data_IF_028403225904
#
_entry.id   IF_028403225904
#
_cell.length_a   1.000
_cell.length_b   1.000
_cell.length_c   1.000
_cell.angle_alpha   90.00
_cell.angle_beta   90.00
_cell.angle_gamma   90.00
#
_symmetry.space_group_name_H-M   'P 1'
#
loop_
_entity.id
_entity.type
_entity.pdbx_description
1 polymer ?
#
# COMPACT_ATOMS: atom_id res chain seq x y z
N UNK A 1 34.77 16.06 -4.13
CA UNK A 1 33.96 15.26 -4.32
C UNK A 1 34.22 14.50 -2.26
N UNK A 2 34.67 14.28 -1.98
CA UNK A 2 34.81 13.50 -0.25
C UNK A 2 34.17 15.11 0.39
N UNK A 3 35.29 15.82 0.11
CA UNK A 3 35.06 17.21 1.15
C UNK A 3 33.43 17.95 1.11
N UNK A 4 33.24 17.85 -0.57
CA UNK A 4 31.74 18.34 -0.56
C UNK A 4 30.85 16.82 0.14
N UNK A 5 30.90 15.84 -0.28
CA UNK A 5 30.01 14.33 0.20
C UNK A 5 30.00 14.48 2.05
N UNK A 6 31.10 15.07 2.67
CA UNK A 6 31.46 15.07 3.76
C UNK A 6 30.15 16.20 4.88
N UNK A 7 30.79 17.13 4.37
CA UNK A 7 30.08 18.75 4.71
C UNK A 7 27.95 18.49 3.97
N UNK A 8 27.38 17.67 3.17
CA UNK A 8 26.35 17.50 2.74
C UNK A 8 25.84 16.67 3.84
N UNK A 9 26.58 15.30 4.06
CA UNK A 9 26.17 14.54 4.95
C UNK A 9 26.39 15.10 6.25
N UNK A 10 27.16 15.49 7.05
CA UNK A 10 26.94 16.21 8.15
C UNK A 10 25.61 16.91 8.30
N UNK A 11 25.31 17.67 7.60
CA UNK A 11 24.03 18.16 7.68
C UNK A 11 22.78 17.57 7.37
N UNK A 12 23.09 16.43 7.20
CA UNK A 12 21.58 15.31 7.02
C UNK A 12 21.68 14.55 8.08
N UNK A 13 22.53 14.36 8.81
CA UNK A 13 22.94 13.68 10.12
C UNK A 13 23.13 14.58 11.70
N UNK A 14 22.66 16.21 11.29
CA UNK A 14 22.59 16.64 12.19
C UNK A 14 20.93 16.57 12.17
N UNK A 15 20.25 16.11 11.36
CA UNK A 15 18.82 16.50 11.59
C UNK A 15 17.95 15.48 11.77
N UNK A 16 18.67 14.05 12.02
CA UNK A 16 18.01 12.75 12.25
C UNK A 16 18.90 11.39 13.02
N UNK A 17 17.85 10.23 13.16
CA UNK A 17 19.07 9.38 14.07
C UNK A 17 19.53 8.39 12.60
N UNK A 18 20.94 7.96 13.66
CA UNK A 18 21.35 7.00 12.45
C UNK A 18 21.00 6.00 11.80
N UNK A 19 19.99 5.63 12.17
CA UNK A 19 19.30 4.08 11.35
C UNK A 19 18.36 5.17 10.19
N UNK A 20 18.32 6.52 10.18
CA UNK A 20 17.15 7.04 9.00
C UNK A 20 18.13 7.37 8.32
N UNK A 21 19.47 8.13 8.46
CA UNK A 21 20.03 8.57 7.86
C UNK A 21 20.95 7.97 6.80
N UNK A 22 21.17 6.65 6.96
CA UNK A 22 21.63 5.55 5.69
C UNK A 22 20.71 5.64 4.38
N UNK A 23 19.54 5.73 4.31
CA UNK A 23 19.14 6.40 2.74
C UNK A 23 19.27 7.24 1.84
N UNK A 24 19.63 8.28 3.10
CA UNK A 24 19.59 9.68 2.70
C UNK A 24 21.04 10.29 2.48
N UNK A 25 22.12 9.15 3.02
CA UNK A 25 23.55 9.40 2.53
C UNK A 25 23.66 8.78 1.52
N UNK A 26 23.25 7.06 1.47
CA UNK A 26 23.17 6.72 0.06
C UNK A 26 22.79 7.37 -1.10
N UNK A 27 21.48 7.92 -1.31
CA UNK A 27 21.00 8.88 -1.96
C UNK A 27 21.71 10.08 -2.48
N UNK A 28 22.43 10.44 -1.25
CA UNK A 28 23.57 11.87 -1.75
C UNK A 28 24.59 11.03 -2.48
N UNK A 29 25.14 9.78 -1.78
CA UNK A 29 26.54 10.00 -2.22
C UNK A 29 26.13 9.66 -3.82
N UNK A 30 25.15 8.67 -4.11
CA UNK A 30 24.51 8.21 -5.81
C UNK A 30 24.43 9.68 -6.73
N UNK A 31 24.13 10.68 -5.77
CA UNK A 31 24.03 12.07 -6.41
C UNK A 31 25.44 12.71 -7.06
N UNK A 32 26.11 12.91 -5.90
CA UNK A 32 27.10 13.06 -5.42
C UNK A 32 28.54 12.57 -6.92
N UNK A 33 28.17 11.20 -7.53
CA UNK A 33 28.86 10.21 -8.01
C UNK A 33 29.60 10.66 -9.15
N UNK A 34 30.91 10.24 -10.02
CA UNK A 34 30.87 11.13 -11.35
C UNK A 34 30.05 10.10 -12.28
N UNK A 35 30.00 9.15 -11.93
CA UNK A 35 29.22 8.60 -13.16
C UNK A 35 27.89 8.52 -12.37
N UNK A 36 26.47 8.91 -13.34
CA UNK A 36 25.06 8.22 -13.01
C UNK A 36 24.89 7.45 -12.25
N UNK A 37 23.99 7.12 -10.94
CA UNK A 37 23.12 5.53 -10.44
C UNK A 37 22.71 5.00 -11.90
N UNK A 38 22.38 5.28 -12.90
CA UNK A 38 21.53 4.74 -13.98
C UNK A 38 22.91 4.11 -14.94
N UNK A 39 24.07 4.73 -15.07
CA UNK A 39 25.13 3.86 -16.00
C UNK A 39 25.60 2.77 -14.97
N UNK A 40 25.77 2.87 -13.47
CA UNK A 40 26.14 2.30 -12.73
C UNK A 40 25.56 0.89 -12.51
N UNK A 41 24.26 1.35 -12.55
CA UNK A 41 23.18 0.18 -12.49
C UNK A 41 23.04 -0.54 -14.13
N UNK A 42 23.51 0.00 -15.47
CA UNK A 42 23.29 -0.88 -16.44
C UNK A 42 24.97 -1.80 -16.20
N UNK A 43 25.95 -1.68 -15.84
CA UNK A 43 26.73 -2.05 -15.36
C UNK A 43 26.85 -3.38 -14.72
N UNK A 44 25.78 -3.20 -13.19
CA UNK A 44 25.92 -4.08 -12.64
C UNK A 44 24.61 -4.88 -13.14
N UNK A 45 23.86 -4.65 -13.72
CA UNK A 45 22.94 -5.75 -14.75
C UNK A 45 23.68 -6.49 -15.52
N UNK A 46 24.84 -6.20 -16.04
CA UNK A 46 25.67 -7.31 -17.24
C UNK A 46 25.87 -8.29 -16.30
N UNK A 47 25.86 -7.82 -15.40
CA UNK A 47 26.89 -8.93 -13.98
C UNK A 47 26.20 -9.80 -13.29
N UNK A 48 24.68 -9.73 -13.36
CA UNK A 48 23.69 -10.13 -12.82
C UNK A 48 24.07 -11.63 -12.77
N UNK A 49 23.25 -12.32 -12.13
CA UNK A 49 23.60 -13.94 -11.72
C UNK A 49 23.04 -14.68 -10.83
N UNK A 50 22.92 -15.89 -10.70
CA UNK A 50 22.70 -16.89 -9.89
C UNK A 50 24.26 -17.83 -9.39
N UNK A 51 24.07 -17.68 -8.05
CA UNK A 51 25.03 -18.92 -7.53
C UNK A 51 24.52 -19.52 -6.53
N UNK A 52 24.98 -20.80 -6.67
CA UNK A 52 24.95 -21.89 -5.18
C UNK A 52 26.03 -21.54 -4.21
N UNK A 53 25.78 -21.61 -2.90
CA UNK A 53 27.03 -22.13 -2.02
C UNK A 53 26.85 -22.89 -1.24
N UNK A 54 27.41 -24.72 -1.43
CA UNK A 54 26.89 -25.21 -0.45
C UNK A 54 27.35 -25.28 0.90
N UNK A 55 26.64 -25.56 1.94
CA UNK A 55 26.99 -24.98 3.75
C UNK A 55 26.92 -26.95 4.11
N UNK A 56 26.66 -26.50 5.49
CA UNK A 56 26.67 -27.93 6.04
C UNK A 56 25.28 -28.44 6.21
N UNK A 57 25.00 -29.51 6.47
CA UNK A 57 24.02 -30.60 7.33
C UNK A 57 23.25 -30.22 6.07
N UNK A 58 23.83 -30.52 4.42
CA UNK A 58 23.33 -30.94 3.41
C UNK A 58 21.95 -29.92 3.03
N UNK A 59 22.26 -28.62 3.48
CA UNK A 59 21.98 -27.22 2.85
C UNK A 59 22.68 -26.94 1.59
N UNK A 60 22.32 -25.66 0.87
CA UNK A 60 23.08 -24.60 -0.04
C UNK A 60 22.09 -23.33 -0.09
N UNK A 61 22.46 -22.12 0.17
CA UNK A 61 22.32 -21.00 -0.09
C UNK A 61 22.62 -20.99 -1.67
N UNK A 62 21.11 -20.66 -2.59
CA UNK A 62 20.83 -19.91 -3.72
C UNK A 62 20.94 -18.54 -3.10
N UNK A 63 22.17 -18.23 -4.16
CA UNK A 63 21.60 -15.81 -4.13
C UNK A 63 22.10 -15.85 -5.38
N UNK A 64 21.09 -14.94 -5.46
CA UNK A 64 20.42 -14.11 -7.08
C UNK A 64 21.05 -12.74 -6.76
N UNK A 65 21.90 -12.28 -7.85
CA UNK A 65 22.28 -10.76 -8.20
C UNK A 65 21.28 -10.13 -8.77
N UNK A 66 20.52 -9.05 -8.76
CA UNK A 66 19.41 -9.05 -9.31
C UNK A 66 19.26 -7.12 -8.99
N UNK A 67 18.46 -6.80 -9.65
CA UNK A 67 17.91 -5.39 -9.75
C UNK A 67 16.83 -5.19 -8.74
N UNK A 68 17.40 -4.27 -7.77
CA UNK A 68 17.01 -4.26 -6.66
C UNK A 68 15.26 -4.20 -6.22
N UNK A 69 14.22 -3.95 -7.15
CA UNK A 69 12.85 -3.86 -7.51
C UNK A 69 12.50 -5.21 -7.83
N UNK A 70 13.23 -5.74 -8.78
CA UNK A 70 12.74 -7.69 -8.90
C UNK A 70 12.75 -8.12 -7.55
N UNK A 71 14.35 -7.92 -7.08
CA UNK A 71 14.56 -8.95 -5.74
C UNK A 71 13.59 -8.76 -4.64
N UNK A 72 13.44 -7.20 -4.18
CA UNK A 72 12.35 -7.03 -2.96
C UNK A 72 10.78 -7.16 -3.76
N UNK A 73 10.37 -7.29 -5.14
CA UNK A 73 9.19 -7.60 -5.67
C UNK A 73 9.56 -9.44 -5.28
N UNK A 74 10.11 -9.94 -5.65
CA UNK A 74 10.29 -11.75 -5.26
C UNK A 74 10.24 -12.28 -4.11
N UNK A 75 10.67 -11.10 -3.02
CA UNK A 75 10.89 -11.74 -1.56
C UNK A 75 9.36 -11.19 -0.58
N UNK A 76 8.96 -10.07 -1.38
CA UNK A 76 7.37 -9.54 -1.26
C UNK A 76 6.43 -10.76 -1.69
N UNK A 77 6.69 -10.83 -2.59
CA UNK A 77 5.50 -12.29 -2.94
C UNK A 77 5.47 -13.28 -2.83
N UNK A 78 6.86 -14.02 -1.85
CA UNK A 78 7.07 -15.39 -1.31
C UNK A 78 6.64 -15.07 -0.17
N UNK A 79 6.81 -14.34 0.50
CA UNK A 79 5.89 -13.57 1.75
C UNK A 79 4.66 -13.99 1.78
N UNK A 80 4.12 -13.11 0.96
CA UNK A 80 2.47 -12.85 1.16
C UNK A 80 2.24 -14.71 0.83
N UNK A 81 3.13 -15.48 -0.16
CA UNK A 81 1.95 -16.78 -0.51
C UNK A 81 2.49 -17.62 0.88
N UNK A 82 3.90 -17.51 1.68
CA UNK A 82 3.97 -17.87 2.62
C UNK A 82 2.79 -17.53 3.64
N UNK A 83 2.82 -16.73 4.13
CA UNK A 83 1.94 -16.34 4.77
C UNK A 83 0.37 -17.17 4.27
N UNK A 84 -0.44 -16.28 2.92
CA UNK A 84 -1.63 -17.55 2.53
C UNK A 84 -1.46 -18.97 2.99
N UNK A 85 -0.70 -19.91 3.06
CA UNK A 85 -0.32 -21.42 3.26
C UNK A 85 -0.43 -21.09 4.96
N UNK A 86 0.46 -20.67 5.48
CA UNK A 86 -0.47 -20.03 7.24
C UNK A 86 -1.30 -20.01 7.89
N UNK A 87 -2.09 -19.15 6.87
CA UNK A 87 -3.55 -18.81 7.52
C UNK A 87 -4.36 -19.96 6.67
N UNK A 88 -4.31 -20.66 5.80
CA UNK A 88 -5.12 -21.73 5.30
C UNK A 88 -4.64 -22.74 6.47
N UNK A 89 -2.96 -23.39 7.11
CA UNK A 89 -3.39 -24.13 8.31
C UNK A 89 -3.89 -24.02 9.36
N UNK A 90 -3.91 -22.76 9.56
CA UNK A 90 -4.71 -22.26 10.76
C UNK A 90 -6.35 -21.87 10.79
N UNK A 91 -6.89 -21.82 9.64
CA UNK A 91 -8.07 -21.63 9.41
C UNK A 91 -9.04 -23.58 9.38
N UNK A 92 -7.54 -24.34 8.73
CA UNK A 92 -7.99 -26.04 8.62
C UNK A 92 -8.06 -26.51 10.43
N UNK A 93 -7.26 -25.67 11.22
CA UNK A 93 -7.00 -26.34 12.18
C UNK A 93 -7.70 -25.88 13.30
N UNK A 94 -9.01 -25.11 12.77
CA UNK A 94 -9.75 -24.28 13.51
C UNK A 94 -11.35 -25.45 13.07
N UNK A 95 -11.77 -25.98 12.03
CA UNK A 95 -12.82 -26.23 11.37
C UNK A 95 -12.99 -27.57 11.24
N UNK A 96 -12.61 -28.28 12.00
CA UNK A 96 -13.52 -29.76 11.99
C UNK A 96 -14.58 -29.90 12.43
N UNK A 97 -15.93 -29.70 11.75
CA UNK A 97 -17.14 -29.77 12.16
C UNK A 97 -18.05 -29.51 10.60
N UNK A 98 -19.05 -30.59 10.21
CA UNK A 98 -19.46 -30.46 9.21
C UNK A 98 -19.29 -30.14 7.63
N UNK A 99 -19.26 -31.36 6.77
CA UNK A 99 -19.86 -32.37 6.34
C UNK A 99 -20.88 -31.80 5.23
N UNK A 100 -21.25 -32.41 3.90
CA UNK A 100 -20.68 -33.41 3.02
C UNK A 100 -21.66 -33.61 1.97
N UNK A 101 -21.20 -33.94 0.99
CA UNK A 101 -21.96 -34.86 -0.20
C UNK A 101 -22.47 -33.47 -1.35
N UNK A 102 -22.32 -33.26 -2.49
CA UNK A 102 -22.43 -34.80 -3.43
C UNK A 102 -21.78 -34.84 -4.64
N UNK A 103 -21.68 -35.82 -4.89
CA UNK A 103 -21.11 -36.29 -6.49
C UNK A 103 -22.17 -36.77 -7.31
N UNK A 104 -21.55 -36.21 -8.65
CA UNK A 104 -22.23 -37.13 -9.85
C UNK A 104 -21.84 -35.80 -11.60
N UNK A 105 -21.35 -36.51 -12.66
CA UNK A 105 -21.11 -37.48 -12.75
C UNK A 105 -20.76 -37.54 -14.37
N UNK A 106 -20.13 -38.42 -15.37
CA UNK A 106 -19.56 -38.56 -16.68
C UNK A 106 -18.59 -37.29 -17.55
N UNK A 107 -17.52 -37.80 -17.90
CA UNK A 107 -16.77 -38.67 -18.68
C UNK A 107 -17.23 -38.24 -19.98
N UNK A 108 -15.76 -37.75 -21.11
CA UNK A 108 -15.00 -38.97 -21.18
C UNK A 108 -13.95 -38.20 -21.91
N UNK A 109 -12.83 -38.88 -22.21
CA UNK A 109 -11.58 -38.71 -23.63
C UNK A 109 -10.55 -38.11 -23.25
N UNK A 110 -9.45 -39.42 -23.29
CA UNK A 110 -7.95 -38.82 -23.57
C UNK A 110 -8.22 -38.72 -24.75
N UNK A 111 -7.04 -37.85 -25.46
CA UNK A 111 -6.06 -38.58 -26.14
C UNK A 111 -4.57 -37.90 -25.97
N UNK A 112 -3.61 -38.37 -26.15
CA UNK A 112 -2.27 -38.03 -25.95
C UNK A 112 -2.20 -37.58 -28.20
N UNK A 113 -1.57 -36.30 -28.75
CA UNK A 113 -1.62 -35.83 -29.74
C UNK A 113 0.07 -35.53 -29.88
N UNK A 114 0.99 -36.50 -30.44
CA UNK A 114 2.12 -36.42 -30.38
C UNK A 114 2.95 -35.63 -30.96
N UNK A 115 4.19 -35.08 -30.95
CA UNK A 115 4.89 -34.00 -31.62
C UNK A 115 5.01 -34.53 -33.03
N UNK A 116 4.81 -33.33 -34.29
CA UNK A 116 5.15 -33.44 -35.58
C UNK A 116 5.91 -31.77 -35.73
N UNK A 117 7.44 -31.90 -36.08
CA UNK A 117 8.40 -30.95 -36.37
C UNK A 117 7.40 -30.85 -37.68
N UNK A 118 7.53 -29.68 -37.89
CA UNK A 118 7.70 -28.99 -39.55
C UNK A 118 8.15 -27.62 -39.17
N UNK A 119 9.27 -27.14 -40.31
CA UNK A 119 9.38 -26.09 -40.27
C UNK A 119 8.95 -24.89 -41.63
N UNK A 120 8.53 -23.63 -40.59
CA UNK A 120 8.21 -22.33 -41.45
C UNK A 120 9.16 -21.79 -41.24
N UNK A 121 10.08 -20.89 -41.88
CA UNK A 121 11.42 -20.50 -42.12
C UNK A 121 10.43 -18.34 -41.86
N UNK A 122 10.49 -18.47 -40.42
CA UNK A 122 10.66 -16.92 -40.48
C UNK A 122 11.72 -16.08 -40.18
N UNK A 123 12.37 -14.74 -40.38
CA UNK A 123 13.42 -14.01 -40.71
C UNK A 123 13.51 -13.98 -39.81
N UNK A 124 15.03 -14.51 -39.18
CA UNK A 124 15.90 -14.41 -38.41
C UNK A 124 15.86 -13.41 -37.22
N UNK A 125 14.84 -13.89 -35.96
CA UNK A 125 15.26 -13.16 -34.75
C UNK A 125 16.24 -12.55 -34.12
N UNK A 126 16.89 -11.91 -33.75
CA UNK A 126 18.34 -11.36 -33.47
C UNK A 126 18.58 -12.42 -32.51
N UNK A 127 19.55 -12.96 -32.48
CA UNK A 127 20.27 -14.04 -31.52
C UNK A 127 20.56 -13.51 -30.12
N UNK A 128 19.80 -14.13 -29.10
CA UNK A 128 19.74 -13.23 -28.24
C UNK A 128 21.03 -13.86 -27.38
N UNK A 129 21.56 -12.61 -27.14
CA UNK A 129 23.03 -12.20 -26.87
C UNK A 129 23.52 -11.63 -25.63
N UNK A 130 22.46 -12.70 -24.72
CA UNK A 130 22.16 -12.51 -23.00
C UNK A 130 23.39 -13.92 -22.67
N UNK A 131 23.87 -13.89 -21.63
CA UNK A 131 24.93 -15.10 -21.18
C UNK A 131 24.07 -15.54 -20.45
N UNK A 132 24.28 -17.10 -20.24
CA UNK A 132 23.52 -18.23 -19.31
C UNK A 132 23.31 -17.82 -17.41
N UNK A 133 24.18 -16.93 -17.03
CA UNK A 133 23.90 -15.94 -15.81
C UNK A 133 23.54 -15.33 -16.09
N UNK A 134 22.79 -14.13 -17.11
CA UNK A 134 22.16 -13.74 -17.07
C UNK A 134 20.79 -13.50 -17.44
N UNK A 135 20.34 -15.20 -18.06
CA UNK A 135 19.38 -16.05 -18.00
C UNK A 135 18.81 -16.65 -17.16
N UNK A 136 19.40 -17.16 -16.14
CA UNK A 136 19.76 -17.67 -14.86
C UNK A 136 18.72 -17.00 -14.11
N UNK A 137 19.39 -15.75 -14.40
CA UNK A 137 18.57 -14.72 -13.20
C UNK A 137 17.43 -13.83 -13.70
N UNK A 138 16.97 -13.92 -15.25
CA UNK A 138 16.02 -13.37 -15.50
C UNK A 138 15.00 -14.55 -15.20
N UNK A 139 15.20 -15.85 -15.57
CA UNK A 139 14.11 -17.02 -15.34
C UNK A 139 13.88 -16.84 -13.68
N UNK A 140 14.57 -16.90 -13.20
CA UNK A 140 14.41 -17.11 -11.68
C UNK A 140 13.80 -15.83 -11.24
N UNK A 141 13.75 -14.94 -11.55
CA UNK A 141 12.71 -13.55 -11.32
C UNK A 141 11.82 -13.90 -12.11
N UNK A 142 11.26 -14.43 -12.97
CA UNK A 142 9.74 -14.67 -14.08
C UNK A 142 9.54 -15.44 -13.27
N UNK A 143 10.02 -16.52 -13.07
CA UNK A 143 9.57 -17.68 -12.21
C UNK A 143 9.01 -17.34 -10.95
N UNK A 144 9.65 -16.51 -10.04
CA UNK A 144 8.94 -16.03 -9.04
C UNK A 144 8.13 -15.08 -8.70
N UNK A 145 7.80 -13.93 -9.86
CA UNK A 145 6.93 -13.07 -10.20
C UNK A 145 5.63 -13.29 -10.90
N UNK A 146 5.74 -14.33 -11.42
CA UNK A 146 4.72 -14.79 -12.36
C UNK A 146 4.33 -15.92 -12.31
N UNK A 147 4.96 -17.21 -11.89
CA UNK A 147 4.88 -18.50 -11.65
C UNK A 147 3.88 -19.09 -10.63
N UNK A 148 3.09 -20.26 -11.05
CA UNK A 148 2.06 -20.55 -10.04
C UNK A 148 2.61 -21.54 -8.99
N UNK A 149 3.23 -21.66 -7.48
CA UNK A 149 3.69 -22.38 -7.15
C UNK A 149 2.62 -24.03 -6.56
N UNK A 150 3.11 -25.02 -6.83
CA UNK A 150 2.80 -26.63 -6.70
C UNK A 150 2.43 -26.70 -4.83
N UNK A 151 2.66 -26.20 -4.12
CA UNK A 151 2.91 -26.26 -2.85
C UNK A 151 1.20 -25.53 -2.76
N UNK A 152 0.78 -24.56 -3.42
CA UNK A 152 -0.62 -23.97 -3.32
C UNK A 152 -2.00 -24.99 -2.66
N UNK A 153 -2.42 -25.25 -1.88
CA UNK A 153 -3.70 -25.84 -1.10
C UNK A 153 -4.90 -25.91 -1.72
N UNK A 154 -4.90 -24.79 -2.87
CA UNK A 154 -5.93 -24.75 -4.28
C UNK A 154 -5.40 -25.33 -5.81
N UNK A 155 -4.22 -26.04 -5.67
CA UNK A 155 -3.78 -26.43 -6.90
C UNK A 155 -4.89 -27.85 -7.11
N UNK A 156 -6.13 -28.19 -7.72
CA UNK A 156 -6.72 -28.67 -8.22
C UNK A 156 -8.69 -28.85 -8.89
N UNK A 157 -8.63 -27.07 -8.40
CA UNK A 157 -10.48 -27.02 -8.75
C UNK A 157 -10.81 -26.22 -9.90
N UNK A 158 -9.39 -24.89 -10.85
CA UNK A 158 -9.37 -24.33 -11.86
C UNK A 158 -8.06 -24.19 -12.26
N UNK A 159 -7.12 -24.88 -12.26
CA UNK A 159 -6.06 -24.14 -12.86
C UNK A 159 -5.41 -22.99 -12.45
N UNK A 160 -6.14 -21.98 -11.99
CA UNK A 160 -5.51 -20.72 -11.24
C UNK A 160 -5.66 -20.62 -9.87
N UNK A 161 -4.08 -21.69 -9.18
CA UNK A 161 -4.55 -21.46 -8.15
C UNK A 161 -4.48 -20.01 -7.65
N UNK A 162 -4.79 -20.02 -5.87
CA UNK A 162 -4.94 -19.07 -5.14
C UNK A 162 -3.32 -18.21 -4.89
N UNK A 163 -2.51 -18.53 -4.59
CA UNK A 163 -1.22 -18.42 -4.64
C UNK A 163 -0.60 -17.64 -6.11
N UNK A 164 -1.01 -18.49 -7.03
CA UNK A 164 -0.40 -18.09 -8.00
C UNK A 164 -1.21 -16.85 -8.67
N UNK A 165 -2.17 -16.07 -8.36
CA UNK A 165 -2.90 -14.76 -8.66
C UNK A 165 -2.20 -14.02 -7.53
N UNK A 166 -0.96 -14.40 -6.59
CA UNK A 166 -0.78 -13.00 -5.54
C UNK A 166 0.34 -12.12 -6.39
N UNK A 167 0.62 -10.96 -6.84
CA UNK A 167 1.24 -10.54 -7.56
C UNK A 167 2.40 -9.43 -5.81
N UNK A 168 3.44 -9.47 -6.66
CA UNK A 168 4.42 -8.34 -5.86
C UNK A 168 3.79 -6.93 -5.76
N UNK A 169 4.61 -6.53 -4.61
CA UNK A 169 3.71 -4.82 -4.63
C UNK A 169 4.83 -4.23 -4.31
N UNK A 170 5.65 -3.24 -5.55
CA UNK A 170 7.00 -2.15 -4.53
C UNK A 170 6.60 -0.94 -4.73
N UNK A 171 6.42 -0.06 -3.63
CA UNK A 171 5.94 1.26 -3.30
C UNK A 171 7.87 2.12 -3.48
N UNK A 172 7.44 3.00 -5.13
CA UNK A 172 9.11 3.43 -4.96
C UNK A 172 8.45 5.14 -5.66
N UNK A 173 9.91 5.78 -4.52
CA UNK A 173 9.65 7.29 -4.40
C UNK A 173 10.71 7.68 -5.30
N UNK A 174 9.96 8.51 -6.07
CA UNK A 174 10.91 9.28 -7.37
C UNK A 174 10.74 10.73 -7.39
N UNK A 175 11.54 11.55 -7.41
CA UNK A 175 11.40 12.98 -7.60
C UNK A 175 10.85 13.03 -9.48
N UNK A 176 9.77 14.42 -9.37
CA UNK A 176 9.03 14.86 -10.66
C UNK A 176 10.17 14.99 -11.97
N UNK A 177 11.25 15.70 -11.64
CA UNK A 177 11.83 15.80 -12.54
C UNK A 177 12.46 14.71 -13.23
N UNK A 178 13.17 13.77 -11.93
CA UNK A 178 13.75 12.32 -12.45
C UNK A 178 13.16 11.68 -13.44
N UNK A 179 11.57 11.60 -13.07
CA UNK A 179 10.19 10.43 -13.83
C UNK A 179 10.16 11.39 -15.06
N UNK A 180 10.31 12.71 -15.10
CA UNK A 180 10.32 13.42 -16.51
C UNK A 180 11.19 13.59 -17.31
N UNK A 181 12.00 12.85 -17.23
CA UNK A 181 14.11 12.65 -17.74
C UNK A 181 14.64 14.00 -17.68
N UNK A 182 14.41 14.85 -16.59
CA UNK A 182 15.21 15.95 -16.69
C UNK A 182 16.57 15.54 -15.69
N UNK A 183 16.58 14.32 -14.99
CA UNK A 183 17.96 13.79 -14.40
C UNK A 183 17.94 12.99 -14.46
N UNK A 184 19.18 12.28 -13.91
CA UNK A 184 19.10 10.84 -13.61
C UNK A 184 19.64 10.28 -12.36
N UNK A 185 19.07 11.44 -11.11
CA UNK A 185 18.66 11.19 -9.39
C UNK A 185 18.48 9.51 -9.37
N UNK A 186 18.76 9.03 -8.44
CA UNK A 186 18.21 7.51 -8.11
C UNK A 186 16.96 7.74 -7.70
N UNK A 187 15.77 6.90 -7.61
CA UNK A 187 14.93 6.66 -6.84
C UNK A 187 14.75 5.86 -6.03
N UNK A 188 13.96 5.57 -4.82
CA UNK A 188 13.45 4.76 -3.87
C UNK A 188 12.63 4.00 -3.68
N UNK A 189 12.87 2.52 -3.73
CA UNK A 189 11.93 1.69 -3.25
C UNK A 189 11.94 0.88 -2.24
N UNK A 190 10.78 1.99 -1.39
CA UNK A 190 10.92 2.26 -0.06
C UNK A 190 10.89 1.14 0.71
N UNK A 191 12.29 1.22 1.84
CA UNK A 191 12.39 -0.10 2.54
C UNK A 191 13.55 -1.01 1.97
N UNK A 192 13.59 -0.96 0.80
CA UNK A 192 14.78 -1.69 -0.40
C UNK A 192 15.72 -1.57 -0.38
N UNK A 193 15.57 -0.27 -0.93
CA UNK A 193 16.77 0.64 -1.34
C UNK A 193 16.71 0.90 -2.77
N UNK A 194 17.72 2.05 -3.53
CA UNK A 194 17.93 2.99 -4.31
C UNK A 194 17.48 2.10 -5.88
N UNK A 195 16.71 2.86 -6.73
CA UNK A 195 15.84 2.19 -8.05
C UNK A 195 16.92 3.40 -9.37
N UNK A 196 17.64 2.86 -10.31
CA UNK A 196 17.98 4.43 -11.25
C UNK A 196 16.78 4.25 -12.13
N UNK A 197 16.52 5.38 -12.45
CA UNK A 197 15.90 6.69 -12.93
C UNK A 197 15.26 5.80 -14.56
N UNK A 198 15.88 4.99 -15.27
CA UNK A 198 15.57 4.31 -16.49
C UNK A 198 14.78 3.20 -15.90
N UNK A 199 15.24 2.12 -15.08
CA UNK A 199 13.90 1.13 -13.91
C UNK A 199 13.15 2.01 -13.67
N UNK A 200 12.92 3.34 -13.02
CA UNK A 200 11.45 3.42 -12.22
C UNK A 200 10.89 4.55 -13.70
N UNK A 201 11.21 4.89 -14.68
CA UNK A 201 10.08 5.20 -16.12
C UNK A 201 9.92 3.80 -16.74
N UNK A 202 10.41 2.87 -16.57
CA UNK A 202 9.80 1.68 -17.45
C UNK A 202 9.01 1.24 -16.81
N UNK A 203 8.56 1.14 -15.06
CA UNK A 203 7.78 0.71 -14.14
C UNK A 203 6.36 1.59 -14.60
N UNK A 204 6.80 2.70 -14.29
CA UNK A 204 5.86 4.00 -14.51
C UNK A 204 5.18 3.73 -16.30
N UNK A 205 6.09 3.54 -17.20
CA UNK A 205 5.59 3.21 -18.41
C UNK A 205 4.62 2.29 -18.70
N UNK A 206 4.83 0.96 -17.72
CA UNK A 206 3.79 -0.05 -17.47
C UNK A 206 2.58 0.22 -16.77
N UNK A 207 2.32 1.04 -16.45
CA UNK A 207 1.32 1.56 -15.82
C UNK A 207 -0.08 1.82 -16.34
N UNK A 208 -1.22 1.20 -16.62
CA UNK A 208 -2.50 1.51 -17.41
C UNK A 208 -3.06 3.03 -16.62
N UNK A 209 -2.69 3.16 -15.16
CA UNK A 209 -3.90 3.70 -14.69
C UNK A 209 -2.50 4.61 -13.77
N UNK A 210 -3.07 6.06 -13.24
CA UNK A 210 -2.23 7.02 -12.56
C UNK A 210 -3.42 7.23 -11.63
N UNK A 211 -3.54 6.90 -10.01
CA UNK A 211 -4.23 7.54 -8.89
C UNK A 211 -3.30 8.78 -8.15
N UNK A 212 -3.80 9.72 -8.45
CA UNK A 212 -3.82 11.24 -7.43
C UNK A 212 -4.09 10.82 -6.39
N UNK A 213 -3.19 10.98 -5.04
CA UNK A 213 -3.15 11.22 -3.87
C UNK A 213 -3.21 12.41 -3.38
N UNK A 214 -4.17 12.93 -3.04
CA UNK A 214 -3.79 14.62 -2.48
C UNK A 214 -3.44 14.08 -0.82
N UNK A 215 -2.59 14.62 0.02
CA UNK A 215 -2.15 14.58 1.52
C UNK A 215 -2.95 15.91 2.30
N UNK A 216 -3.09 15.89 3.52
CA UNK A 216 -3.13 17.41 4.10
C UNK A 216 -1.69 17.44 4.84
N UNK A 217 -1.08 18.46 4.41
CA UNK A 217 0.43 18.80 5.07
C UNK A 217 0.50 18.91 6.27
N UNK A 218 -0.59 18.91 7.25
CA UNK A 218 -0.39 19.28 8.54
C UNK A 218 -0.38 18.14 9.08
N UNK A 219 -1.69 17.58 8.87
CA UNK A 219 -1.72 16.06 9.67
C UNK A 219 -1.55 14.65 9.07
N UNK A 220 -0.76 15.04 7.98
CA UNK A 220 -0.24 14.07 6.71
C UNK A 220 -0.91 12.61 6.91
N UNK A 221 -2.42 13.11 6.17
CA UNK A 221 -3.49 12.07 6.01
C UNK A 221 -4.04 12.53 4.71
N UNK A 222 -3.87 11.24 4.17
CA UNK A 222 -5.15 11.23 2.85
C UNK A 222 -6.39 12.16 3.29
N UNK A 223 -6.55 12.53 2.18
CA UNK A 223 -7.89 14.05 1.84
C UNK A 223 -8.97 13.08 0.76
N UNK A 224 -7.84 13.30 0.13
CA UNK A 224 -8.48 12.75 -1.78
C UNK A 224 -8.15 11.74 -2.28
N UNK A 225 -8.52 11.13 -3.18
CA UNK A 225 -7.70 10.02 -4.21
C UNK A 225 -8.78 10.01 -5.24
N UNK A 226 -8.08 9.88 -6.28
CA UNK A 226 -8.85 9.49 -7.65
C UNK A 226 -9.47 8.36 -7.77
N UNK A 227 -9.00 7.37 -6.79
CA UNK A 227 -10.01 6.10 -6.92
C UNK A 227 -11.67 6.26 -6.34
N UNK A 228 -12.36 5.40 -6.66
CA UNK A 228 -13.42 5.01 -6.03
C UNK A 228 -13.40 4.55 -4.94
N UNK A 229 -12.47 3.73 -4.30
CA UNK A 229 -12.27 2.92 -3.14
C UNK A 229 -11.44 3.94 -2.28
N UNK A 230 -12.17 4.73 -1.51
CA UNK A 230 -11.58 5.33 0.08
C UNK A 230 -9.90 4.33 0.35
N UNK A 231 -9.35 5.20 1.03
CA UNK A 231 -7.97 4.16 1.85
C UNK A 231 -8.77 3.47 2.94
N UNK A 232 -7.60 2.88 3.44
CA UNK A 232 -7.65 2.74 4.92
C UNK A 232 -7.49 3.74 5.91
N UNK A 233 -7.15 4.89 5.70
CA UNK A 233 -6.67 5.94 6.89
C UNK A 233 -8.18 6.95 6.67
N UNK A 234 -8.89 7.29 5.24
CA UNK A 234 -9.74 8.03 5.46
C UNK A 234 -11.08 6.66 5.79
N UNK A 235 -11.46 5.88 5.72
CA UNK A 235 -12.07 5.14 6.26
C UNK A 235 -11.52 5.21 7.62
N UNK A 236 -11.23 5.11 8.41
CA UNK A 236 -11.02 5.32 9.62
C UNK A 236 -11.05 7.02 10.27
N UNK A 237 -10.67 7.09 9.37
CA UNK A 237 -11.05 9.30 9.68
C UNK A 237 -12.81 9.38 10.27
N UNK A 238 -12.88 9.05 8.75
CA UNK A 238 -14.78 9.02 8.26
C UNK A 238 -15.68 7.89 9.92
N UNK A 239 -15.00 6.93 9.93
CA UNK A 239 -15.60 5.81 10.87
C UNK A 239 -15.52 6.31 12.41
N UNK A 240 -14.65 7.25 12.80
CA UNK A 240 -14.62 8.67 14.16
C UNK A 240 -15.23 9.47 13.99
N UNK A 241 -15.08 10.23 12.60
CA UNK A 241 -16.00 11.32 12.49
C UNK A 241 -17.17 11.13 12.48
N UNK A 242 -18.11 10.12 11.89
CA UNK A 242 -19.30 10.36 12.03
C UNK A 242 -20.41 9.18 12.89
N UNK A 243 -19.32 8.35 13.72
CA UNK A 243 -19.99 7.53 14.94
C UNK A 243 -21.36 6.64 14.01
N UNK A 244 -22.26 7.13 13.86
CA UNK A 244 -23.60 6.43 13.15
C UNK A 244 -23.56 6.81 12.11
N UNK A 245 -24.68 6.35 11.18
CA UNK A 245 -25.55 7.19 10.06
C UNK A 245 -25.83 8.34 10.05
N UNK A 246 -25.54 8.90 8.78
CA UNK A 246 -25.10 10.57 8.94
C UNK A 246 -26.78 11.11 8.51
N UNK A 247 -27.73 10.09 8.49
CA UNK A 247 -29.39 10.76 7.95
C UNK A 247 -29.61 11.09 9.23
N UNK A 248 -30.40 12.06 9.58
CA UNK A 248 -31.06 12.77 10.60
C UNK A 248 -31.89 12.16 11.45
N UNK A 249 -31.17 12.04 12.85
CA UNK A 249 -31.79 11.05 13.80
C UNK A 249 -31.57 9.39 13.61
N UNK A 250 -30.38 9.37 12.78
CA UNK A 250 -30.60 7.77 12.40
C UNK A 250 -29.07 7.09 13.47
N UNK A 251 -29.78 6.35 14.69
CA UNK A 251 -28.19 5.75 15.51
C UNK A 251 -27.97 4.52 14.82
N UNK A 252 -27.58 4.58 13.97
CA UNK A 252 -27.03 3.04 13.34
C UNK A 252 -25.81 3.34 13.24
N UNK A 253 -24.42 2.34 14.13
CA UNK A 253 -23.78 2.85 14.39
C UNK A 253 -22.93 2.58 12.69
N UNK A 254 -21.79 3.49 12.91
CA UNK A 254 -20.94 3.70 11.32
C UNK A 254 -20.14 2.22 10.82
N UNK A 255 -19.51 1.68 12.02
CA UNK A 255 -18.60 0.09 11.99
C UNK A 255 -20.31 -0.97 11.08
N UNK A 256 -21.57 -0.73 11.17
CA UNK A 256 -22.70 -1.47 10.58
C UNK A 256 -23.31 -0.43 8.69
N UNK A 257 -22.40 0.24 8.79
CA UNK A 257 -22.82 1.57 7.80
C UNK A 257 -21.75 1.52 6.62
N UNK A 258 -22.49 1.84 5.31
CA UNK A 258 -21.44 1.99 3.93
C UNK A 258 -21.16 3.74 4.02
N UNK A 259 -19.69 3.42 3.17
CA UNK A 259 -19.34 5.37 2.91
C UNK A 259 -20.37 5.14 1.59
N UNK A 260 -20.66 6.39 1.85
CA UNK A 260 -21.52 6.79 0.54
C UNK A 260 -20.72 8.54 0.04
N UNK A 261 -21.17 8.20 -0.91
CA UNK A 261 -20.12 9.94 -1.92
C UNK A 261 -21.86 10.62 -1.85
N UNK A 262 -21.57 12.30 -1.65
CA UNK A 262 -22.46 12.95 -1.41
C UNK A 262 -22.77 13.48 -2.68
N UNK A 263 -22.05 13.49 -3.59
CA UNK A 263 -21.68 13.75 -4.91
C UNK A 263 -21.41 12.56 -5.66
N UNK A 264 -22.17 11.89 -6.38
CA UNK A 264 -21.68 10.57 -7.01
C UNK A 264 -20.76 10.22 -7.68
N UNK A 265 -19.64 9.69 -7.59
CA UNK A 265 -18.45 9.41 -7.86
C UNK A 265 -18.67 9.43 -9.54
N UNK A 266 -19.81 8.43 -10.10
CA UNK A 266 -20.45 8.66 -11.72
C UNK A 266 -20.59 9.79 -12.16
N UNK A 267 -20.58 10.40 -11.17
CA UNK A 267 -21.36 11.94 -11.87
C UNK A 267 -19.86 12.96 -11.67
N UNK A 268 -18.96 12.34 -11.41
CA UNK A 268 -17.35 12.95 -11.33
C UNK A 268 -17.18 13.84 -9.63
N UNK A 269 -18.29 13.20 -8.40
CA UNK A 269 -17.71 13.48 -7.22
C UNK A 269 -16.40 12.20 -7.13
N UNK A 270 -15.62 13.24 -6.36
CA UNK A 270 -14.14 12.84 -6.46
C UNK A 270 -14.29 12.26 -4.93
N UNK A 271 -13.44 11.00 -4.66
CA UNK A 271 -13.32 10.23 -3.36
C UNK A 271 -12.70 10.81 -2.61
N UNK A 272 -13.50 12.01 -1.50
CA UNK A 272 -12.60 13.05 -0.79
C UNK A 272 -13.76 12.92 0.58
N UNK A 273 -12.70 13.27 1.57
CA UNK A 273 -13.03 12.94 2.61
C UNK A 273 -14.49 14.03 2.75
N UNK A 274 -14.37 15.19 2.46
CA UNK A 274 -15.91 16.04 2.97
C UNK A 274 -16.88 15.77 1.13
N UNK A 275 -16.44 14.41 0.57
CA UNK A 275 -17.29 14.22 -0.39
C UNK A 275 -18.15 12.93 0.34
N UNK A 276 -17.46 12.11 1.41
CA UNK A 276 -17.90 10.83 2.35
C UNK A 276 -18.56 11.07 3.16
N UNK A 277 -19.86 10.43 3.68
CA UNK A 277 -20.22 10.02 4.93
C UNK A 277 -21.10 8.36 4.87
N UNK A 278 -20.76 8.20 6.16
CA UNK A 278 -21.51 6.78 6.70
C UNK A 278 -23.34 6.86 6.41
N UNK A 279 -23.68 5.73 5.88
CA UNK A 279 -25.21 6.15 5.99
C UNK A 279 -25.36 4.23 5.87
N UNK A 280 -26.39 3.92 6.83
CA UNK A 280 -27.01 2.67 6.32
C UNK A 280 -27.43 2.18 5.26
N UNK A 281 -27.84 0.72 5.09
CA UNK A 281 -28.40 0.45 3.58
C UNK A 281 -29.65 0.92 3.53
N UNK A 282 -30.50 1.23 4.34
CA UNK A 282 -31.68 1.97 4.14
C UNK A 282 -32.24 2.98 4.10
N UNK A 283 -30.91 4.38 4.03
CA UNK A 283 -30.74 5.27 4.28
C UNK A 283 -29.77 5.48 2.95
N UNK A 284 -28.99 5.18 2.68
CA UNK A 284 -28.07 4.94 1.11
C UNK A 284 -28.82 4.63 -0.16
N UNK A 285 -29.59 3.50 0.03
CA UNK A 285 -30.95 3.45 -0.93
C UNK A 285 -31.75 4.51 -0.70
N UNK A 286 -32.49 4.97 0.52
CA UNK A 286 -33.45 6.05 -0.15
C UNK A 286 -32.74 7.18 -0.51
N UNK A 287 -31.42 7.84 0.28
CA UNK A 287 -30.91 8.97 -0.58
C UNK A 287 -30.89 8.53 -2.51
N UNK A 288 -30.26 7.14 -3.09
CA UNK A 288 -30.26 7.14 -4.00
C UNK A 288 -31.72 6.69 -5.01
N UNK A 289 -32.45 6.12 -4.69
CA UNK A 289 -33.92 6.23 -5.03
C UNK A 289 -34.94 7.08 -5.15
N UNK A 290 -35.16 8.33 -4.38
CA UNK A 290 -36.01 9.17 -3.82
C UNK A 290 -35.41 10.76 -4.18
N UNK A 291 -36.53 11.42 -3.90
CA UNK A 291 -35.73 13.15 -3.76
C UNK A 291 -35.11 13.13 -2.98
N UNK A 292 -34.33 12.82 -2.03
CA UNK A 292 -34.29 13.10 -0.49
C UNK A 292 -32.63 13.76 -1.32
N UNK A 293 -32.19 14.93 -0.84
CA UNK A 293 -31.34 15.34 -1.38
C UNK A 293 -29.92 15.84 -0.72
N UNK A 294 -28.58 15.76 -0.73
CA UNK A 294 -27.74 15.97 1.02
C UNK A 294 -27.02 17.16 0.08
N UNK A 295 -26.06 17.80 0.86
CA UNK A 295 -25.11 19.06 0.77
C UNK A 295 -24.06 18.65 1.83
N UNK A 296 -23.30 18.54 1.65
CA UNK A 296 -21.34 18.79 3.07
C UNK A 296 -21.65 20.25 2.56
N UNK A 297 -21.70 20.72 4.08
CA UNK A 297 -21.72 21.89 3.87
C UNK A 297 -20.19 22.76 4.91
N UNK A 298 -19.23 21.65 4.87
CA UNK A 298 -18.13 21.86 5.51
C UNK A 298 -17.80 21.50 6.94
N UNK A 299 -16.62 20.95 7.42
CA UNK A 299 -16.53 20.67 8.94
C UNK A 299 -17.14 19.11 9.25
N UNK A 300 -17.47 18.25 8.47
CA UNK A 300 -18.54 16.99 8.22
C UNK A 300 -19.87 17.72 9.10
N UNK A 301 -20.52 18.60 8.54
CA UNK A 301 -21.86 18.76 8.59
C UNK A 301 -22.43 18.83 7.21
N UNK A 302 -23.88 17.88 7.67
CA UNK A 302 -24.72 17.63 6.17
C UNK A 302 -26.12 18.07 6.49
N UNK A 303 -26.51 18.90 5.15
CA UNK A 303 -27.81 19.37 5.18
C UNK A 303 -28.26 18.29 4.12
N UNK A 304 -29.78 18.43 4.80
CA UNK A 304 -30.35 17.45 3.97
C UNK A 304 -32.46 17.74 3.41
N UNK A 305 -32.65 17.57 2.62
CA UNK A 305 -33.83 18.50 2.37
C UNK A 305 -34.43 17.47 2.02
N UNK A 306 -35.53 16.79 2.49
CA UNK A 306 -36.60 16.11 2.21
C UNK A 306 -37.39 16.13 1.00
N UNK A 307 -38.08 15.64 0.39
CA UNK A 307 -39.05 15.73 -0.49
C UNK A 307 -40.17 16.49 -0.90
N UNK A 308 -39.85 17.21 0.50
CA UNK A 308 -41.40 18.21 0.79
C UNK A 308 -40.74 19.75 0.76
N UNK A 309 -39.01 20.22 0.85
CA UNK A 309 -38.47 21.16 0.87
C UNK A 309 -37.93 21.52 2.28
N UNK A 310 -38.65 20.34 3.16
CA UNK A 310 -38.00 20.91 4.86
C UNK A 310 -36.47 20.43 4.82
N UNK A 311 -35.76 21.10 5.38
CA UNK A 311 -33.75 21.09 5.94
C UNK A 311 -33.77 20.38 7.17
N UNK A 312 -32.91 19.74 7.18
CA UNK A 312 -32.67 18.72 8.09
C UNK A 312 -31.11 18.92 8.24
N UNK A 313 -30.73 19.84 9.35
CA UNK A 313 -28.79 20.27 9.45
C UNK A 313 -28.62 18.70 10.54
N UNK A 314 -27.56 18.11 9.97
CA UNK A 314 -26.91 16.82 10.72
C UNK A 314 -25.10 17.38 11.24
N UNK A 315 -25.35 17.93 12.45
CA UNK A 315 -23.92 17.62 12.26
C UNK A 315 -22.79 17.00 12.93
N UNK A 316 -21.60 17.11 13.06
CA UNK A 316 -20.69 16.18 13.56
C UNK A 316 -21.37 15.64 14.87
N UNK A 317 -21.88 14.18 15.07
CA UNK A 317 -21.59 13.68 16.51
C UNK A 317 -20.51 14.18 17.43
N UNK A 318 -20.91 14.79 18.64
CA UNK A 318 -19.79 15.10 19.58
C UNK A 318 -20.30 13.31 20.38
N UNK A 319 -18.41 13.11 20.65
CA UNK A 319 -18.86 11.26 21.18
C UNK A 319 -19.38 11.68 22.70
N UNK A 320 -19.81 10.94 22.94
CA UNK A 320 -20.31 10.84 24.43
C UNK A 320 -18.99 10.65 25.43
N UNK A 321 -17.72 9.74 24.70
CA UNK A 321 -17.00 9.61 25.72
C UNK A 321 -15.33 10.28 24.76
N UNK A 322 -14.79 11.49 25.58
CA UNK A 322 -14.06 12.26 24.85
C UNK A 322 -13.15 12.50 25.67
N UNK A 323 -11.68 12.70 25.57
CA UNK A 323 -10.76 13.12 26.31
C UNK A 323 -10.96 14.89 26.36
N UNK A 324 -11.77 15.48 27.60
CA UNK A 324 -11.75 16.60 27.93
C UNK A 324 -10.17 17.20 28.10
N UNK A 325 -9.43 18.28 27.78
CA UNK A 325 -8.35 18.81 28.34
C UNK A 325 -9.17 19.37 29.77
N UNK A 326 -8.11 19.01 31.38
CA UNK A 326 -8.74 19.21 32.02
C UNK A 326 -8.83 20.59 32.29
N UNK A 327 -9.89 21.46 31.86
CA UNK A 327 -10.06 23.02 31.73
C UNK A 327 -10.37 23.46 33.63
N UNK A 328 -10.63 22.60 34.12
CA UNK A 328 -11.19 22.91 35.49
C UNK A 328 -10.42 22.18 36.72
N UNK A 329 -9.36 22.31 36.43
CA UNK A 329 -8.78 23.16 38.09
C UNK A 329 -9.20 24.68 38.10
N UNK A 330 -10.29 24.76 38.43
CA UNK A 330 -10.19 26.70 38.50
C UNK A 330 -9.08 26.87 39.34
N UNK A 331 -8.23 28.06 39.19
CA UNK A 331 -7.12 28.70 39.77
C UNK A 331 -7.33 28.30 41.06
N UNK A 332 -6.61 27.70 42.01
CA UNK A 332 -6.91 27.91 43.36
C UNK A 332 -6.90 29.38 43.91
N UNK A 333 -8.08 29.51 44.65
CA UNK A 333 -7.90 30.63 45.05
C UNK A 333 -6.77 31.35 46.40
N UNK A 334 -5.82 32.30 45.40
CA UNK A 334 -4.99 33.02 46.13
C UNK A 334 -5.51 34.00 47.74
N UNK A 335 -6.19 33.14 48.29
CA UNK A 335 -7.54 33.80 48.81
C UNK A 335 -7.49 33.15 50.16
N UNK A 336 -6.81 32.25 50.82
CA UNK A 336 -7.47 31.89 51.99
C UNK A 336 -5.91 31.03 53.20
N UNK A 337 -5.06 31.42 52.67
CA UNK A 337 -3.67 31.03 53.38
C UNK A 337 -3.30 32.61 53.95
N UNK A 338 -3.73 32.02 55.38
CA UNK A 338 -3.20 32.55 56.99
C UNK A 338 -1.62 32.95 56.36
N UNK A 339 -0.82 33.77 56.97
CA UNK A 339 0.57 34.08 56.97
C UNK A 339 1.19 32.69 57.41
N UNK A 340 2.57 32.31 56.70
CA UNK A 340 3.11 30.85 57.11
C UNK A 340 3.65 31.48 59.14
N UNK A 341 3.32 30.50 59.56
CA UNK A 341 3.80 30.10 61.16
C UNK A 341 5.28 30.07 60.84
N UNK A 342 5.98 31.07 61.53
CA UNK A 342 7.18 30.94 62.05
C UNK A 342 7.73 30.21 62.96
N UNK A 343 7.74 29.06 62.17
CA UNK A 343 8.55 27.94 62.79
C UNK A 343 9.79 27.46 62.45
N UNK A 344 10.62 27.76 63.00
CA UNK A 344 11.67 27.17 62.45
C UNK A 344 12.26 26.12 63.04
N UNK A 345 13.30 24.95 61.52
CA UNK A 345 12.66 23.26 62.55
C UNK A 345 13.85 23.35 63.32
N UNK A 346 13.84 22.23 64.26
CA UNK A 346 14.59 21.80 65.30
C UNK A 346 15.79 21.24 64.27
N UNK A 347 16.90 21.23 64.05
CA UNK A 347 17.80 20.71 63.71
C UNK A 347 17.68 19.42 62.72
#
# INVERSE_FOLDING_TARGET
MRDSFAEAAIGVCERDVPSRVRGALETLAARLHTQTFTERHKTAVAERCVRVFHGTDGMSNLVASLPTVIAAGMLDRLTQMGQSVKDARVAGTGGAGAGGADAAGRGAGADAGESSAADAAEAGEPADTRTMDQLRADILGDLVLGGAPVVDPTYGTDRAGGLGAIRARVQVAVAAGTLMGKDENPAEAVGAGLVDADTVRRLAGQVSEWDRLFIDPVIRTPVEIDTYRPTASMKKLLMVRDQHCRFPGCRRAAIRCEIDHTIDYALGGHTHIFNLAHLCQRHHSMKQFTKWEVRQIGGGVLEWTSPLGRTYREDVPIPAVCFTIDTASPPRDAGSGGPPTDESPPF
#
